data_IF_661426478401
#
_entry.id   IF_661426478401
#
_cell.length_a   1.000
_cell.length_b   1.000
_cell.length_c   1.000
_cell.angle_alpha   90.00
_cell.angle_beta   90.00
_cell.angle_gamma   90.00
#
_symmetry.space_group_name_H-M   'P 1'
#
loop_
_entity.id
_entity.type
_entity.pdbx_description
1 polymer ?
#
# COMPACT_ATOMS: atom_id res chain seq x y z
N UNK A 1 -12.98 2.20 8.11
CA UNK A 1 -12.38 2.61 7.16
C UNK A 1 -12.38 1.86 5.46
N UNK A 2 -11.00 0.66 5.25
CA UNK A 2 -10.92 0.02 4.26
C UNK A 2 -12.12 -0.54 3.89
N UNK A 3 -13.15 -1.39 4.64
CA UNK A 3 -14.35 -2.14 4.59
C UNK A 3 -15.15 -1.40 3.46
N UNK A 4 -15.35 -0.23 3.85
CA UNK A 4 -16.32 1.16 3.01
C UNK A 4 -15.75 0.73 1.89
N UNK A 5 -14.40 1.16 2.21
CA UNK A 5 -14.08 1.80 0.24
C UNK A 5 -13.90 0.92 -0.54
N UNK A 6 -13.72 -0.29 0.11
CA UNK A 6 -13.48 -1.83 -1.08
C UNK A 6 -15.10 -2.09 -1.11
N UNK A 7 -16.44 -2.14 -0.82
CA UNK A 7 -17.70 -1.60 -1.02
C UNK A 7 -18.28 -0.77 -2.12
N UNK A 8 -17.94 -0.06 -1.53
CA UNK A 8 -18.05 1.31 -2.39
C UNK A 8 -17.78 1.30 -3.85
N UNK A 9 -16.26 0.35 -4.18
CA UNK A 9 -15.47 0.91 -5.05
C UNK A 9 -16.59 -0.95 -6.30
N UNK A 10 -16.42 -1.52 -4.93
CA UNK A 10 -17.13 -2.88 -5.93
C UNK A 10 -18.63 -3.00 -6.43
N UNK A 11 -19.06 -1.64 -5.58
CA UNK A 11 -20.51 -1.65 -5.97
C UNK A 11 -20.17 -0.61 -7.50
N UNK A 12 -19.71 0.17 -7.47
CA UNK A 12 -19.67 0.93 -8.71
C UNK A 12 -18.85 -0.09 -10.18
N UNK A 13 -18.07 -0.84 -9.83
CA UNK A 13 -17.83 -1.84 -10.69
C UNK A 13 -18.33 -3.41 -10.87
N UNK A 14 -19.41 -3.44 -10.28
CA UNK A 14 -20.25 -4.76 -9.76
C UNK A 14 -19.94 -5.67 -11.37
N UNK A 15 -19.36 -6.69 -11.13
CA UNK A 15 -19.41 -7.45 -12.66
C UNK A 15 -19.27 -7.06 -13.35
N UNK A 16 -17.92 -6.65 -13.74
CA UNK A 16 -17.52 -5.55 -15.20
C UNK A 16 -17.26 -6.46 -16.26
N UNK A 17 -18.36 -6.62 -17.23
CA UNK A 17 -17.84 -7.23 -18.76
C UNK A 17 -16.55 -6.85 -19.26
N UNK A 18 -15.63 -7.82 -19.92
CA UNK A 18 -14.77 -7.39 -20.84
C UNK A 18 -14.97 -6.59 -21.84
N UNK A 19 -15.16 -5.37 -22.24
CA UNK A 19 -15.05 -4.47 -23.53
C UNK A 19 -14.42 -3.73 -23.43
N UNK A 20 -13.94 -2.70 -24.35
CA UNK A 20 -13.40 -2.10 -24.82
C UNK A 20 -13.04 -0.88 -24.01
N UNK A 21 -14.29 0.10 -23.27
CA UNK A 21 -13.87 1.22 -22.47
C UNK A 21 -13.86 0.28 -20.95
N UNK A 22 -14.59 -0.77 -20.38
CA UNK A 22 -14.28 -1.32 -19.98
C UNK A 22 -13.10 -2.12 -18.87
N UNK A 23 -12.32 -1.71 -19.69
CA UNK A 23 -10.28 -2.39 -19.39
C UNK A 23 -10.27 -1.11 -18.55
N UNK A 24 -10.49 0.25 -18.91
CA UNK A 24 -9.91 1.17 -18.50
C UNK A 24 -10.27 1.25 -16.52
N UNK A 25 -11.71 0.86 -16.70
CA UNK A 25 -12.88 1.03 -15.68
C UNK A 25 -12.07 -0.42 -14.25
N UNK A 26 -11.71 -1.44 -15.18
CA UNK A 26 -10.57 -2.37 -14.61
C UNK A 26 -9.26 -2.05 -13.93
N UNK A 27 -8.41 -1.17 -14.81
CA UNK A 27 -7.34 -0.70 -14.43
C UNK A 27 -8.12 0.21 -13.09
N UNK A 28 -8.54 1.22 -13.20
CA UNK A 28 -9.36 2.60 -12.33
C UNK A 28 -9.42 1.30 -11.18
N UNK A 29 -10.00 0.62 -11.15
CA UNK A 29 -10.14 -0.36 -9.63
C UNK A 29 -9.25 -0.68 -9.59
N UNK A 30 -7.95 -1.69 -10.17
CA UNK A 30 -6.54 -2.29 -9.30
C UNK A 30 -5.84 -0.80 -8.98
N UNK A 31 -5.92 0.35 -9.74
CA UNK A 31 -4.95 1.46 -9.46
C UNK A 31 -5.69 1.84 -8.18
N UNK A 32 -6.90 2.19 -7.69
CA UNK A 32 -7.29 2.86 -6.53
C UNK A 32 -6.90 1.81 -5.33
N UNK A 33 -7.22 0.59 -5.70
CA UNK A 33 -6.67 -0.83 -4.64
C UNK A 33 -5.49 -0.04 -3.98
N UNK A 34 -4.34 -0.41 -4.99
CA UNK A 34 -3.20 0.13 -4.63
C UNK A 34 -3.31 1.72 -4.20
N UNK A 35 -3.73 2.13 -4.59
CA UNK A 35 -3.65 4.17 -4.13
C UNK A 35 -4.89 3.42 -2.05
N UNK A 36 -5.25 2.87 -2.12
CA UNK A 36 -6.24 2.74 -0.81
C UNK A 36 -5.47 1.84 0.03
N UNK A 37 -4.92 0.77 -0.22
CA UNK A 37 -3.88 0.00 0.66
C UNK A 37 -2.61 1.03 0.74
N UNK A 38 -1.56 1.55 0.58
CA UNK A 38 -0.68 3.13 0.49
C UNK A 38 -1.17 3.90 1.59
N UNK A 39 -2.40 4.21 1.28
CA UNK A 39 -3.03 5.53 2.06
C UNK A 39 -3.27 4.85 3.81
N UNK A 40 -4.43 3.87 3.61
CA UNK A 40 -4.68 3.20 4.74
C UNK A 40 -3.94 3.29 5.70
N UNK A 41 -2.58 2.28 5.34
CA UNK A 41 -1.50 2.09 5.99
C UNK A 41 -0.16 2.54 6.59
N UNK A 42 -0.21 3.65 5.89
CA UNK A 42 0.65 4.83 5.79
C UNK A 42 0.45 6.21 7.32
N UNK A 43 -1.18 6.41 7.00
CA UNK A 43 -1.48 7.63 8.39
C UNK A 43 -0.95 7.11 9.86
N UNK A 44 -1.73 5.88 10.19
CA UNK A 44 -1.74 5.42 11.49
C UNK A 44 -0.21 4.90 11.68
N UNK A 45 0.89 4.26 10.86
CA UNK A 45 2.10 4.23 10.85
C UNK A 45 2.66 5.13 11.13
N UNK A 46 2.93 6.37 11.20
CA UNK A 46 3.26 7.38 11.17
C UNK A 46 3.10 8.38 12.96
N UNK A 47 1.47 8.06 13.17
CA UNK A 47 1.11 8.22 14.45
C UNK A 47 1.89 7.54 15.76
N UNK A 48 1.70 5.88 15.11
CA UNK A 48 2.46 4.98 15.91
C UNK A 48 3.30 5.25 16.16
N UNK A 49 4.25 6.00 15.08
CA UNK A 49 5.98 6.26 15.23
C UNK A 49 6.35 6.95 16.13
N UNK A 50 5.54 8.50 16.03
CA UNK A 50 6.03 9.79 16.27
C UNK A 50 5.66 9.86 17.70
N UNK A 51 4.44 9.11 18.55
CA UNK A 51 3.95 8.99 19.81
C UNK A 51 5.33 8.04 20.24
N UNK A 52 5.94 6.92 20.22
CA UNK A 52 6.88 6.15 20.52
C UNK A 52 8.55 7.06 20.75
N UNK A 53 8.70 7.82 19.44
CA UNK A 53 9.82 8.22 19.10
C UNK A 53 10.81 8.90 20.50
N UNK A 54 9.54 10.01 21.29
CA UNK A 54 10.55 10.55 22.22
C UNK A 54 11.01 9.44 23.64
N UNK A 55 10.46 8.12 23.59
CA UNK A 55 10.42 7.44 24.42
C UNK A 55 11.76 6.64 23.95
N UNK A 56 11.80 6.02 22.78
CA UNK A 56 12.56 5.35 22.18
C UNK A 56 14.14 6.33 22.18
N UNK A 57 14.42 7.51 22.06
CA UNK A 57 15.27 8.14 22.13
C UNK A 57 15.35 8.72 23.57
N UNK A 58 14.50 8.46 24.61
CA UNK A 58 15.29 8.81 25.98
C UNK A 58 15.86 7.16 26.14
N UNK A 59 15.08 5.91 25.76
CA UNK A 59 15.72 4.99 26.46
C UNK A 59 17.27 4.25 25.68
N UNK A 60 17.59 5.02 24.42
CA UNK A 60 18.46 4.41 23.56
C UNK A 60 19.92 5.37 24.37
N UNK A 61 19.25 6.82 24.86
CA UNK A 61 20.08 7.75 25.25
C UNK A 61 21.08 6.90 26.61
N UNK A 62 19.76 6.29 27.14
CA UNK A 62 20.11 5.35 29.08
C UNK A 62 20.57 4.19 28.65
N UNK A 63 21.35 3.36 27.04
CA UNK A 63 21.82 2.69 26.97
C UNK A 63 20.92 1.35 27.17
N UNK A 64 20.13 1.36 27.11
CA UNK A 64 18.75 0.28 27.40
C UNK A 64 18.44 -1.00 26.67
N UNK A 65 18.62 -0.04 25.42
CA UNK A 65 18.85 -0.93 23.88
C UNK A 65 19.29 -0.33 22.77
N UNK A 66 19.82 -0.73 21.65
CA UNK A 66 20.15 0.08 20.58
C UNK A 66 18.83 0.18 19.79
N UNK A 67 18.90 1.71 18.85
CA UNK A 67 17.66 1.79 17.95
C UNK A 67 17.50 0.64 16.71
N UNK A 68 18.55 0.27 16.22
CA UNK A 68 18.19 -0.80 15.19
C UNK A 68 17.88 -2.10 16.11
N UNK A 69 18.26 -2.76 17.52
CA UNK A 69 17.16 -3.98 18.35
C UNK A 69 16.35 -3.14 18.32
N UNK A 70 15.56 -2.26 18.63
CA UNK A 70 14.08 -1.87 18.40
C UNK A 70 13.72 -1.64 17.04
N UNK A 71 14.15 -1.20 15.81
CA UNK A 71 13.32 -1.21 14.65
C UNK A 71 13.23 -2.84 14.21
N UNK A 72 14.55 -3.64 14.74
CA UNK A 72 14.02 -5.29 13.80
C UNK A 72 12.70 -6.00 14.59
N UNK A 73 12.90 -5.83 16.12
CA UNK A 73 12.14 -6.45 17.06
C UNK A 73 10.61 -5.92 16.56
N UNK A 74 10.42 -4.11 16.23
CA UNK A 74 8.98 -4.06 16.18
C UNK A 74 8.47 -4.07 14.54
N UNK A 75 9.44 -4.70 13.46
CA UNK A 75 9.30 -4.46 12.13
C UNK A 75 8.96 -6.08 12.52
N UNK A 76 9.55 -6.93 12.97
CA UNK A 76 9.01 -8.24 13.75
C UNK A 76 7.92 -8.33 14.02
N UNK A 77 7.41 -7.96 15.11
CA UNK A 77 6.74 -8.16 15.82
C UNK A 77 5.24 -7.87 15.15
N UNK A 78 5.74 -6.81 13.60
CA UNK A 78 4.17 -6.33 13.01
C UNK A 78 4.03 -8.02 11.74
N UNK A 79 4.92 -8.23 11.61
CA UNK A 79 4.94 -9.41 10.52
C UNK A 79 4.82 -10.66 10.97
N UNK A 80 5.23 -10.89 12.52
CA UNK A 80 4.53 -11.97 13.27
C UNK A 80 3.57 -12.13 13.95
N UNK A 81 2.66 -10.40 13.54
CA UNK A 81 1.50 -10.25 14.23
C UNK A 81 0.42 -11.57 13.98
N UNK A 82 0.75 -12.27 12.76
CA UNK A 82 0.09 -13.40 12.51
C UNK A 82 -0.46 -14.54 13.29
N UNK A 83 0.58 -14.81 14.37
CA UNK A 83 0.87 -15.71 15.12
C UNK A 83 0.31 -15.52 16.60
N UNK A 84 0.29 -13.92 16.82
CA UNK A 84 -0.20 -13.58 18.54
C UNK A 84 -1.29 -13.27 18.17
N UNK A 85 -2.57 -14.02 19.24
CA UNK A 85 -3.88 -13.04 19.55
C UNK A 85 -3.97 -11.64 19.76
N UNK A 86 -3.22 -10.69 19.71
CA UNK A 86 -2.67 -9.91 19.42
C UNK A 86 -2.96 -8.89 18.15
N UNK A 87 -4.46 -8.41 17.60
CA UNK A 87 -4.48 -7.91 16.64
C UNK A 87 -3.83 -8.16 14.95
N UNK A 88 -4.30 -9.01 13.88
CA UNK A 88 -3.75 -9.55 12.74
C UNK A 88 -4.06 -8.23 11.79
N UNK A 89 -4.46 -6.57 12.30
CA UNK A 89 -4.54 -6.07 11.39
C UNK A 89 -3.93 -5.43 9.99
N UNK A 90 -2.50 -5.32 10.33
CA UNK A 90 -1.61 -5.24 9.02
C UNK A 90 -1.81 -6.04 8.17
N UNK A 91 -2.42 -7.42 8.31
CA UNK A 91 -2.00 -8.33 7.20
C UNK A 91 -3.25 -8.97 7.24
N UNK A 92 -4.71 -9.10 7.91
CA UNK A 92 -6.02 -9.59 8.02
C UNK A 92 -6.46 -8.36 7.19
N UNK A 93 -6.47 -6.89 7.39
CA UNK A 93 -6.91 -6.11 6.60
C UNK A 93 -6.74 -5.87 5.22
N UNK A 94 -5.52 -6.17 4.47
CA UNK A 94 -5.37 -5.62 3.08
C UNK A 94 -5.81 -7.27 2.50
N UNK A 95 -5.87 -8.47 3.28
CA UNK A 95 -6.66 -9.31 3.02
C UNK A 95 -8.14 -9.50 2.90
N UNK A 96 -8.97 -9.06 3.83
CA UNK A 96 -10.12 -8.92 3.52
C UNK A 96 -10.54 -7.84 2.68
N UNK A 97 -10.09 -6.90 2.55
CA UNK A 97 -10.04 -5.67 1.38
C UNK A 97 -9.86 -6.26 -0.01
N UNK A 98 -8.86 -6.92 0.17
CA UNK A 98 -8.80 -7.60 -1.24
C UNK A 98 -9.98 -8.83 -1.97
N UNK A 99 -10.24 -9.63 -0.88
CA UNK A 99 -11.52 -10.39 -1.16
C UNK A 99 -12.51 -10.06 -1.42
N UNK A 100 -13.03 -9.26 -0.35
CA UNK A 100 -13.72 -7.80 -0.93
C UNK A 100 -14.17 -7.51 -2.17
N UNK A 101 -13.13 -6.62 -2.66
CA UNK A 101 -13.20 -6.27 -4.06
C UNK A 101 -12.59 -7.28 -5.14
N UNK A 102 -11.98 -8.19 -4.91
CA UNK A 102 -12.13 -8.99 -6.03
C UNK A 102 -13.21 -10.16 -6.78
N UNK A 103 -14.04 -10.62 -5.59
CA UNK A 103 -14.87 -11.29 -5.75
C UNK A 103 -16.32 -10.33 -6.23
N UNK A 104 -16.10 -8.91 -5.71
CA UNK A 104 -17.19 -7.84 -6.28
C UNK A 104 -16.95 -7.52 -8.07
N UNK A 105 -15.88 -7.38 -8.04
CA UNK A 105 -15.82 -6.44 -9.45
C UNK A 105 -15.65 -7.73 -10.40
N UNK A 106 -15.51 -8.79 -10.13
CA UNK A 106 -15.47 -10.30 -11.29
C UNK A 106 -14.45 -10.00 -11.54
N UNK A 107 -12.81 -10.05 -10.85
CA UNK A 107 -11.89 -10.19 -11.76
C UNK A 107 -11.69 -11.49 -12.04
N UNK A 108 -10.41 -12.14 -12.70
CA UNK A 108 -10.20 -13.05 -12.98
C UNK A 108 -10.37 -14.52 -12.21
N UNK A 109 -11.39 -15.60 -12.48
CA UNK A 109 -11.59 -16.49 -11.35
C UNK A 109 -10.75 -17.54 -11.07
N UNK A 110 -9.55 -17.47 -11.66
CA UNK A 110 -8.18 -18.49 -11.00
C UNK A 110 -7.35 -17.89 -9.67
N UNK A 111 -7.96 -19.08 -8.61
CA UNK A 111 -6.87 -19.36 -7.54
C UNK A 111 -5.64 -18.24 -7.36
N UNK A 112 -5.13 -19.24 -8.12
CA UNK A 112 -3.61 -18.59 -8.22
C UNK A 112 -3.99 -17.02 -8.19
N UNK A 113 -4.43 -16.95 -9.13
CA UNK A 113 -4.66 -15.10 -9.60
C UNK A 113 -4.53 -14.47 -7.83
N UNK A 114 -5.99 -15.00 -7.55
CA UNK A 114 -6.32 -14.11 -6.21
C UNK A 114 -5.24 -14.38 -5.17
N UNK A 115 -4.41 -15.37 -5.36
CA UNK A 115 -3.24 -15.25 -4.19
C UNK A 115 -2.30 -14.47 -4.14
N UNK A 116 -1.83 -14.45 -5.85
CA UNK A 116 -1.21 -13.35 -5.81
C UNK A 116 -1.39 -11.39 -6.11
N UNK A 117 -2.59 -11.44 -6.34
CA UNK A 117 -3.14 -10.39 -5.91
C UNK A 117 -3.03 -10.13 -4.87
N UNK A 118 -3.62 -11.11 -4.02
CA UNK A 118 -3.84 -10.38 -2.22
C UNK A 118 -2.25 -10.37 -1.75
N UNK A 119 -1.43 -11.12 -2.00
CA UNK A 119 0.14 -10.93 -1.53
C UNK A 119 0.89 -9.91 -2.36
N UNK A 120 0.60 -9.56 -3.27
CA UNK A 120 0.87 -7.70 -3.46
C UNK A 120 0.36 -7.09 -2.92
N UNK A 121 -0.91 -7.34 -2.62
CA UNK A 121 -1.58 -6.07 -1.50
C UNK A 121 -1.09 -6.22 -0.53
N UNK A 122 -0.82 -7.10 0.17
CA UNK A 122 0.01 -7.17 1.13
C UNK A 122 1.47 -6.62 1.23
N UNK A 123 2.20 -6.83 0.32
CA UNK A 123 3.35 -6.68 -0.08
C UNK A 123 3.75 -4.94 0.13
N UNK A 124 2.28 -4.34 -0.69
CA UNK A 124 2.37 -2.81 -0.71
C UNK A 124 1.85 -2.26 0.95
N UNK A 125 0.95 -3.04 1.49
CA UNK A 125 0.85 -2.17 3.08
C UNK A 125 2.03 -2.49 3.69
N UNK A 126 3.08 -3.53 3.37
CA UNK A 126 4.25 -3.64 4.21
C UNK A 126 5.18 -2.29 3.71
N UNK A 127 5.06 -1.98 2.84
CA UNK A 127 5.96 -0.79 2.06
C UNK A 127 5.52 0.72 2.76
N UNK A 128 4.38 1.07 2.17
CA UNK A 128 3.32 1.99 3.44
C UNK A 128 3.78 2.62 4.24
N UNK A 129 3.69 1.43 5.19
CA UNK A 129 4.19 0.95 6.70
C UNK A 129 5.53 1.67 6.75
N UNK A 130 6.31 0.74 5.94
CA UNK A 130 8.08 1.27 6.12
C UNK A 130 8.44 3.06 5.09
N UNK A 131 7.37 3.45 4.76
CA UNK A 131 7.57 4.74 4.08
C UNK A 131 7.23 5.50 5.52
N UNK A 132 5.70 5.49 6.01
CA UNK A 132 5.33 5.86 7.52
C UNK A 132 6.72 5.97 8.26
N UNK A 133 6.81 4.63 8.80
CA UNK A 133 8.10 4.83 9.88
C UNK A 133 9.20 5.33 9.50
N UNK A 134 9.73 5.84 7.92
CA UNK A 134 10.84 6.35 7.48
C UNK A 134 10.37 8.15 7.92
N UNK A 135 9.11 8.29 7.48
CA UNK A 135 8.77 9.51 7.73
C UNK A 135 8.28 9.98 9.00
N UNK A 136 7.81 9.78 10.12
CA UNK A 136 7.57 9.55 11.37
C UNK A 136 9.49 9.83 12.34
N UNK A 137 10.12 9.63 11.94
CA UNK A 137 11.58 9.40 12.04
C UNK A 137 11.97 10.84 11.67
N UNK A 138 12.46 11.08 10.61
CA UNK A 138 12.46 12.35 9.33
C UNK A 138 11.92 13.55 10.60
N UNK A 139 10.77 13.43 10.77
CA UNK A 139 10.20 15.09 10.93
C UNK A 139 9.80 15.09 12.59
N UNK A 140 9.73 13.79 13.04
CA UNK A 140 9.46 13.96 14.74
C UNK A 140 8.31 14.97 15.19
N UNK A 141 7.44 15.06 14.43
CA UNK A 141 6.08 15.63 14.40
C UNK A 141 4.97 15.31 13.37
N UNK A 142 4.19 14.65 14.24
CA UNK A 142 2.82 14.16 13.64
C UNK A 142 2.73 15.05 12.52
N UNK A 143 1.76 16.42 13.08
CA UNK A 143 1.08 17.28 12.17
C UNK A 143 2.23 17.08 10.80
N UNK A 144 3.47 17.82 10.67
CA UNK A 144 4.48 17.88 9.89
C UNK A 144 4.55 16.22 9.17
N UNK A 145 4.92 15.15 9.84
CA UNK A 145 4.89 14.12 8.90
C UNK A 145 4.17 13.77 8.12
N UNK A 146 2.39 13.71 8.26
CA UNK A 146 1.69 13.50 7.37
C UNK A 146 1.49 14.22 6.48
N UNK A 147 1.31 15.79 6.66
CA UNK A 147 1.32 16.72 5.85
C UNK A 147 2.68 16.86 4.58
N UNK A 148 3.83 16.33 5.09
CA UNK A 148 5.05 16.27 4.22
C UNK A 148 4.76 15.30 3.09
N UNK A 149 4.37 13.93 3.67
CA UNK A 149 4.75 12.82 3.34
C UNK A 149 3.18 12.32 2.48
N UNK A 150 2.32 12.54 3.00
CA UNK A 150 0.58 13.09 1.87
C UNK A 150 1.07 13.47 0.27
N UNK A 151 1.81 14.78 0.44
CA UNK A 151 2.14 15.71 -0.50
C UNK A 151 3.37 14.41 -1.54
N UNK A 152 4.41 14.03 -0.70
CA UNK A 152 5.46 12.99 -1.49
C UNK A 152 4.59 11.91 -2.11
N UNK A 153 3.86 11.29 -1.40
CA UNK A 153 3.04 10.29 -1.75
C UNK A 153 2.10 10.52 -3.40
N UNK A 154 1.15 11.41 -3.02
CA UNK A 154 0.52 12.37 -4.17
C UNK A 154 1.28 12.11 -5.32
N UNK A 155 2.59 12.51 -5.35
CA UNK A 155 3.59 12.74 -6.27
C UNK A 155 3.71 11.52 -6.72
N UNK A 156 4.12 10.59 -6.01
CA UNK A 156 4.71 9.31 -6.44
C UNK A 156 3.25 8.46 -6.89
N UNK A 157 1.71 8.87 -7.02
CA UNK A 157 1.02 8.41 -7.11
C UNK A 157 0.93 9.18 -8.55
N UNK A 158 1.30 10.20 -8.80
CA UNK A 158 0.87 10.49 -10.22
C UNK A 158 2.03 10.13 -11.19
N UNK A 159 3.24 9.23 -10.98
CA UNK A 159 4.07 8.41 -11.85
C UNK A 159 3.32 6.92 -11.75
N UNK A 160 2.72 6.40 -11.36
CA UNK A 160 2.04 5.04 -11.24
C UNK A 160 1.00 4.60 -12.27
N UNK A 161 1.58 4.94 -13.13
CA UNK A 161 1.21 4.63 -14.71
C UNK A 161 0.19 4.93 -15.29
N UNK A 162 -1.03 4.74 -14.27
CA UNK A 162 -2.38 5.16 -14.54
C UNK A 162 -2.56 6.15 -14.99
N UNK A 163 -2.44 7.39 -14.44
CA UNK A 163 -2.61 8.85 -14.84
C UNK A 163 -1.58 9.48 -15.92
N UNK A 164 -0.13 9.05 -15.78
CA UNK A 164 0.14 9.47 -17.46
C UNK A 164 1.30 8.00 -17.68
N UNK A 165 1.15 8.11 -19.06
CA UNK A 165 1.75 6.92 -19.99
C UNK A 165 3.50 7.14 -19.57
N UNK A 166 3.84 5.63 -19.31
CA UNK A 166 4.98 5.37 -18.66
C UNK A 166 6.05 6.43 -20.01
N UNK A 167 5.80 5.91 -21.30
CA UNK A 167 6.73 6.16 -22.49
C UNK A 167 6.82 7.96 -22.88
N UNK A 168 5.92 8.26 -22.23
CA UNK A 168 5.77 10.12 -22.71
C UNK A 168 6.14 10.88 -21.57
N UNK A 169 6.63 10.11 -20.37
CA UNK A 169 7.61 10.79 -19.80
C UNK A 169 8.88 11.51 -19.71
N UNK A 170 9.46 12.83 -19.68
CA UNK A 170 10.57 13.31 -20.16
C UNK A 170 11.54 12.83 -19.43
N UNK A 171 12.89 12.56 -19.82
CA UNK A 171 13.68 11.70 -19.89
C UNK A 171 14.42 12.56 -18.07
N UNK A 172 14.38 14.00 -18.01
CA UNK A 172 14.41 14.07 -16.53
C UNK A 172 13.61 13.93 -15.43
N UNK A 173 12.29 13.26 -15.74
CA UNK A 173 11.62 12.76 -14.90
C UNK A 173 11.61 11.47 -14.74
N UNK A 174 12.15 10.37 -15.87
CA UNK A 174 11.95 9.24 -15.54
C UNK A 174 12.45 8.44 -14.10
N UNK A 175 13.75 9.06 -13.45
CA UNK A 175 14.69 8.43 -12.27
C UNK A 175 12.95 8.55 -11.15
N UNK A 176 12.64 9.60 -11.15
CA UNK A 176 11.11 9.35 -9.87
C UNK A 176 9.98 8.76 -10.74
N UNK A 177 10.27 8.75 -11.54
CA UNK A 177 8.96 7.36 -12.10
C UNK A 177 9.79 6.11 -11.51
N UNK A 178 10.98 5.42 -11.48
CA UNK A 178 11.78 4.63 -11.44
C UNK A 178 11.76 3.84 -9.85
N UNK A 179 11.59 5.14 -9.21
CA UNK A 179 11.50 5.48 -8.10
C UNK A 179 10.12 5.20 -7.33
N UNK A 180 8.72 5.14 -7.87
CA UNK A 180 7.64 4.55 -7.24
C UNK A 180 7.36 3.59 -7.09
N UNK A 181 7.02 3.26 -6.09
CA UNK A 181 6.33 2.09 -5.59
C UNK A 181 4.91 1.71 -6.36
N UNK A 182 3.98 2.53 -6.31
CA UNK A 182 2.84 2.65 -6.96
C UNK A 182 2.93 1.71 -8.47
N UNK A 183 3.81 2.57 -9.33
CA UNK A 183 3.96 1.92 -11.01
C UNK A 183 4.52 0.54 -10.20
N UNK A 184 5.04 -0.39 -9.49
CA UNK A 184 5.46 -1.39 -9.53
C UNK A 184 4.39 -2.38 -8.99
N UNK A 185 3.60 -1.83 -8.19
CA UNK A 185 2.65 -2.77 -7.26
C UNK A 185 1.41 -2.74 -8.34
N UNK A 186 1.18 -1.58 -9.24
CA UNK A 186 0.06 -1.33 -10.45
C UNK A 186 0.50 -2.55 -11.51
N UNK A 187 1.42 -2.29 -12.09
CA UNK A 187 2.53 -3.10 -12.96
C UNK A 187 2.15 -4.77 -12.63
N UNK A 188 2.13 -5.57 -11.51
CA UNK A 188 2.12 -6.34 -10.80
C UNK A 188 0.53 -6.66 -11.19
N UNK A 189 0.03 -6.21 -10.36
CA UNK A 189 -1.83 -6.19 -10.59
C UNK A 189 -2.12 -6.57 -11.66
N UNK A 190 -1.74 -5.87 -13.28
CA UNK A 190 -2.00 -5.78 -13.95
C UNK A 190 -1.90 -6.99 -14.65
N UNK A 191 -0.07 -7.14 -14.79
CA UNK A 191 0.55 -8.41 -15.43
C UNK A 191 -0.31 -9.90 -14.94
N UNK A 192 -0.88 -9.90 -13.41
CA UNK A 192 -1.21 -10.97 -13.46
C UNK A 192 -2.99 -11.33 -13.36
N UNK A 193 -3.65 -9.73 -14.02
CA UNK A 193 -5.13 -9.73 -14.30
C UNK A 193 -4.98 -10.60 -15.52
N UNK A 194 -4.25 -9.98 -16.45
CA UNK A 194 -4.05 -10.50 -18.07
C UNK A 194 -3.52 -11.42 -18.74
N UNK A 195 -2.10 -11.95 -17.78
CA UNK A 195 -1.76 -12.96 -17.72
C UNK A 195 -2.39 -14.37 -18.63
N UNK A 196 -3.48 -14.62 -17.99
CA UNK A 196 -4.90 -15.67 -18.06
C UNK A 196 -5.78 -15.59 -19.04
N UNK A 197 -5.65 -14.15 -19.75
CA UNK A 197 -6.70 -13.78 -20.90
C UNK A 197 -6.31 -13.61 -21.92
N UNK A 198 -5.65 -14.19 -22.33
CA UNK A 198 -4.59 -14.10 -23.72
C UNK A 198 -5.10 -15.37 -24.79
#
# INVERSE_FOLDING_TARGET
MSRITSVAIGIVNFRTEIFGPSIQNLEGVMYNCVRDMSFLFFFPSINVITSELPLVMRETKARIYSAEAYFISKSLAEVLSLALDKMPQYIALPLIYSAILYWMTGLAPTARQFVIFSLANVFQSLNAISIGYASGCVFGDEGLAITATSGFMQAMLVFGGFYINLHTIPMWLRPFSALSFFKYSFEALQINQWTDVG
#
